data_IF_947405781991
#
_entry.id   IF_947405781991
#
_cell.length_a   1.000
_cell.length_b   1.000
_cell.length_c   1.000
_cell.angle_alpha   90.00
_cell.angle_beta   90.00
_cell.angle_gamma   90.00
#
_symmetry.space_group_name_H-M   'P 1'
#
loop_
_entity.id
_entity.type
_entity.pdbx_description
1 polymer ?
#
# COMPACT_ATOMS: atom_id res chain seq x y z
N UNK A 1 -10.33 26.81 -2.89
CA UNK A 1 -9.12 25.48 -3.43
C UNK A 1 -8.90 25.17 -4.87
N UNK A 2 -8.13 25.74 -5.62
CA UNK A 2 -8.11 25.20 -6.88
C UNK A 2 -6.96 24.29 -7.07
N UNK A 3 -7.22 23.49 -7.84
CA UNK A 3 -6.04 22.06 -8.02
C UNK A 3 -6.11 22.08 -9.00
N UNK A 4 -4.47 22.11 -9.08
CA UNK A 4 -3.34 21.84 -10.79
C UNK A 4 -3.13 20.32 -11.14
N UNK A 5 -3.44 19.83 -12.08
CA UNK A 5 -2.71 18.49 -12.40
C UNK A 5 -1.48 18.52 -12.48
N UNK A 6 -0.58 17.94 -12.14
CA UNK A 6 0.87 18.51 -12.32
C UNK A 6 1.63 17.48 -13.25
N UNK A 7 1.17 18.01 -14.73
CA UNK A 7 1.71 17.27 -15.88
C UNK A 7 2.89 17.27 -16.07
N UNK A 8 3.55 18.58 -15.92
CA UNK A 8 4.25 19.19 -16.38
C UNK A 8 5.77 18.99 -14.75
N UNK A 9 5.42 18.76 -13.93
CA UNK A 9 5.94 18.46 -12.73
C UNK A 9 6.82 17.33 -12.20
N UNK A 10 8.29 17.41 -12.16
CA UNK A 10 9.04 16.53 -11.58
C UNK A 10 8.74 16.07 -10.95
N UNK A 11 8.55 14.67 -10.82
CA UNK A 11 7.94 13.26 -10.55
C UNK A 11 8.14 13.26 -8.82
N UNK A 12 9.37 13.12 -8.37
CA UNK A 12 10.20 13.34 -7.11
C UNK A 12 10.36 14.31 -6.25
N UNK A 13 9.46 15.68 -7.01
CA UNK A 13 9.73 17.03 -6.42
C UNK A 13 7.99 17.38 -6.19
N UNK A 14 7.07 17.73 -7.26
CA UNK A 14 6.27 17.89 -7.48
C UNK A 14 4.92 16.93 -7.59
N UNK A 15 5.46 15.92 -8.15
CA UNK A 15 4.31 14.45 -7.86
C UNK A 15 4.62 13.73 -6.75
N UNK A 16 5.88 13.79 -5.86
CA UNK A 16 6.11 13.29 -4.60
C UNK A 16 7.03 11.39 -5.27
N UNK A 17 7.25 11.78 -6.58
CA UNK A 17 7.75 10.57 -6.82
C UNK A 17 6.48 9.75 -7.75
N UNK A 18 5.84 10.42 -8.32
CA UNK A 18 4.39 8.86 -9.27
C UNK A 18 5.21 8.77 -10.25
N UNK A 19 6.20 9.66 -11.26
CA UNK A 19 6.60 9.17 -12.61
C UNK A 19 7.94 8.49 -12.14
N UNK A 20 8.54 8.43 -10.88
CA UNK A 20 9.59 7.38 -10.49
C UNK A 20 9.02 6.33 -9.99
N UNK A 21 7.93 5.99 -9.77
CA UNK A 21 7.02 4.53 -8.74
C UNK A 21 6.41 4.38 -10.26
N UNK A 22 6.25 5.35 -11.04
CA UNK A 22 5.83 4.23 -12.55
C UNK A 22 6.69 3.54 -13.08
N UNK A 23 8.16 4.11 -13.38
CA UNK A 23 9.26 4.02 -13.83
C UNK A 23 9.76 2.72 -13.61
N UNK A 24 9.74 2.71 -11.79
CA UNK A 24 10.02 1.13 -11.55
C UNK A 24 8.78 0.11 -11.62
N UNK A 25 7.69 0.49 -11.41
CA UNK A 25 6.74 -0.27 -12.27
C UNK A 25 7.05 -1.09 -13.74
N UNK A 26 7.06 -0.16 -14.70
CA UNK A 26 7.47 -0.77 -15.79
C UNK A 26 8.48 -1.50 -15.73
N UNK A 27 9.62 -0.99 -15.61
CA UNK A 27 11.01 -2.45 -15.42
C UNK A 27 10.84 -3.05 -14.99
N UNK A 28 9.77 -3.47 -13.74
CA UNK A 28 9.55 -4.72 -13.65
C UNK A 28 8.73 -5.41 -14.37
N UNK A 29 7.70 -5.07 -15.19
CA UNK A 29 6.57 -5.71 -15.84
C UNK A 29 7.22 -6.15 -17.24
N UNK A 30 8.20 -5.31 -17.46
CA UNK A 30 8.92 -5.87 -18.80
C UNK A 30 10.02 -6.20 -18.78
N UNK A 31 10.01 -6.97 -17.63
CA UNK A 31 10.86 -8.01 -17.16
C UNK A 31 9.87 -8.98 -16.74
N UNK A 32 8.76 -9.25 -17.02
CA UNK A 32 8.22 -10.45 -16.56
C UNK A 32 7.76 -10.61 -14.89
N UNK A 33 8.03 -9.43 -14.01
CA UNK A 33 7.59 -9.23 -13.00
C UNK A 33 6.52 -8.70 -12.31
N UNK A 34 4.88 -9.11 -12.18
CA UNK A 34 4.23 -8.63 -12.13
C UNK A 34 3.66 -7.43 -10.71
N UNK A 35 3.69 -6.98 -10.73
CA UNK A 35 3.58 -5.98 -9.41
C UNK A 35 2.75 -5.03 -8.90
N UNK A 36 2.21 -4.67 -7.87
CA UNK A 36 1.11 -3.59 -7.69
C UNK A 36 1.90 -2.23 -6.33
N UNK A 37 1.10 -1.66 -6.21
CA UNK A 37 1.42 -0.29 -5.53
C UNK A 37 1.06 -0.88 -4.28
N UNK A 38 0.82 -1.46 -2.51
CA UNK A 38 0.37 -1.45 -1.91
C UNK A 38 0.61 -0.37 -0.33
N UNK A 39 0.24 -0.47 0.32
CA UNK A 39 0.07 0.29 1.88
C UNK A 39 -0.53 1.36 1.52
N UNK A 40 0.37 2.74 2.21
CA UNK A 40 -0.04 4.08 2.26
C UNK A 40 -0.63 4.34 0.79
N UNK A 41 0.17 3.98 -0.68
CA UNK A 41 0.37 4.37 -1.75
C UNK A 41 -1.25 3.71 -2.28
N UNK A 42 -1.79 2.54 -2.33
CA UNK A 42 -2.92 2.08 -2.26
C UNK A 42 -3.94 3.07 -1.63
N UNK A 43 -3.71 3.27 -0.01
CA UNK A 43 -4.78 3.97 0.24
C UNK A 43 -5.21 5.38 -0.23
N UNK A 44 -3.81 5.86 -0.52
CA UNK A 44 -4.42 7.46 -0.95
C UNK A 44 -5.27 7.25 -2.62
N UNK A 45 -4.82 6.36 -3.05
CA UNK A 45 -5.45 6.19 -4.60
C UNK A 45 -6.59 6.03 -4.27
N UNK A 46 -7.22 5.17 -2.99
CA UNK A 46 -8.59 5.17 -2.85
C UNK A 46 -9.13 6.17 -2.34
N UNK A 47 -8.57 7.47 -2.04
CA UNK A 47 -9.09 8.40 -1.29
C UNK A 47 -8.89 8.98 0.54
N UNK A 48 -7.98 7.73 1.18
CA UNK A 48 -7.66 7.84 2.20
C UNK A 48 -6.25 9.23 2.56
N UNK A 49 -6.57 10.16 3.48
CA UNK A 49 -6.03 11.03 3.82
C UNK A 49 -4.23 10.60 4.61
N UNK A 50 -3.54 10.38 3.80
CA UNK A 50 -2.43 9.83 4.12
C UNK A 50 -0.83 10.56 3.78
N UNK A 51 -0.16 10.34 4.19
CA UNK A 51 1.17 11.23 4.01
C UNK A 51 2.34 9.64 3.76
N UNK A 52 2.80 9.71 2.13
CA UNK A 52 3.59 8.92 1.82
C UNK A 52 4.76 8.80 1.94
N UNK A 53 5.66 8.01 3.25
CA UNK A 53 7.07 7.94 3.40
C UNK A 53 7.62 7.58 2.03
N UNK A 54 7.10 6.09 2.04
CA UNK A 54 7.97 5.71 0.71
C UNK A 54 7.30 4.82 -0.08
N UNK A 55 7.67 3.96 -0.97
CA UNK A 55 6.95 3.19 -2.43
C UNK A 55 6.73 1.84 -2.09
N UNK A 56 5.66 1.39 -1.57
CA UNK A 56 5.77 -0.13 -1.19
C UNK A 56 5.03 -0.69 -2.60
N UNK A 57 6.21 -1.88 -2.99
CA UNK A 57 5.63 -2.42 -4.25
C UNK A 57 5.88 -4.09 -3.96
N UNK A 58 4.12 -4.38 -3.65
CA UNK A 58 4.31 -6.06 -3.70
C UNK A 58 4.56 -6.43 -5.05
N UNK A 59 4.88 -7.87 -5.15
CA UNK A 59 5.96 -8.51 -5.72
C UNK A 59 5.56 -10.30 -5.59
N UNK A 60 5.25 -10.99 -6.41
CA UNK A 60 5.32 -12.56 -5.94
C UNK A 60 6.25 -12.89 -5.38
N UNK A 61 6.00 -13.62 -4.23
CA UNK A 61 7.40 -13.81 -2.90
C UNK A 61 8.24 -14.72 -3.81
N UNK A 62 8.62 -15.19 -5.11
CA UNK A 62 9.13 -16.24 -5.09
C UNK A 62 10.01 -15.78 -6.68
N UNK A 63 9.82 -14.10 -6.76
CA UNK A 63 10.42 -13.28 -7.57
C UNK A 63 10.76 -11.79 -7.09
N UNK A 64 10.92 -11.90 -5.45
CA UNK A 64 11.35 -10.96 -5.24
C UNK A 64 13.24 -10.74 -5.18
N UNK A 65 13.86 -11.81 -5.37
CA UNK A 65 15.16 -12.19 -5.85
C UNK A 65 15.87 -11.68 -7.12
N UNK A 66 14.45 -12.24 -7.90
CA UNK A 66 14.61 -11.65 -9.55
C UNK A 66 15.02 -10.09 -9.98
N UNK A 67 13.37 -9.64 -9.02
CA UNK A 67 13.34 -8.28 -8.89
C UNK A 67 14.24 -7.02 -8.13
N UNK A 68 15.35 -7.64 -7.07
CA UNK A 68 16.48 -7.00 -6.58
C UNK A 68 16.97 -7.10 -7.72
N UNK A 69 17.55 -8.48 -8.17
CA UNK A 69 18.91 -8.16 -9.00
C UNK A 69 18.63 -7.46 -9.82
N UNK A 70 17.64 -7.56 -10.89
CA UNK A 70 17.01 -6.74 -12.12
C UNK A 70 17.71 -5.01 -11.40
N UNK A 71 17.09 -4.62 -10.74
CA UNK A 71 17.21 -3.16 -10.06
C UNK A 71 18.66 -2.99 -10.10
N UNK A 72 19.89 -3.68 -9.44
CA UNK A 72 21.11 -3.54 -9.19
C UNK A 72 22.25 -4.00 -10.48
N UNK A 73 21.08 -4.00 -11.51
CA UNK A 73 22.09 -4.98 -12.51
C UNK A 73 22.24 -4.00 -14.16
N UNK A 74 22.85 -3.42 -15.02
CA UNK A 74 22.90 -2.59 -16.02
C UNK A 74 21.14 -2.76 -16.54
N UNK A 75 21.15 -1.90 -17.31
CA UNK A 75 21.26 -0.11 -17.25
C UNK A 75 20.72 0.26 -15.72
N UNK A 76 20.23 -0.42 -15.11
CA UNK A 76 19.52 0.33 -13.91
C UNK A 76 19.78 0.60 -12.45
N UNK A 77 21.05 -0.37 -12.09
CA UNK A 77 22.51 -0.05 -11.20
C UNK A 77 22.71 1.33 -11.63
N UNK A 78 22.54 1.81 -12.51
CA UNK A 78 22.97 3.56 -12.24
C UNK A 78 21.92 4.40 -11.71
N UNK A 79 20.83 3.75 -11.69
CA UNK A 79 19.64 4.90 -11.51
C UNK A 79 19.11 4.32 -9.71
N UNK A 80 19.50 3.14 -9.66
CA UNK A 80 18.95 2.57 -8.34
C UNK A 80 19.79 2.08 -7.69
N UNK A 81 20.14 2.20 -6.26
CA UNK A 81 20.84 1.55 -5.42
C UNK A 81 20.45 0.85 -4.26
N UNK A 82 20.67 -0.42 -3.99
CA UNK A 82 20.26 -1.23 -3.02
C UNK A 82 20.75 -0.47 -1.64
N UNK A 83 19.96 -0.40 -0.37
CA UNK A 83 20.29 0.62 1.02
C UNK A 83 19.76 -0.29 1.70
N UNK A 84 20.63 -0.04 2.57
CA UNK A 84 20.15 -0.92 4.20
C UNK A 84 18.77 -1.08 4.71
N UNK A 85 17.79 -1.72 4.78
CA UNK A 85 16.30 -2.19 5.33
C UNK A 85 16.12 -1.02 5.98
N UNK A 86 14.66 -1.27 6.23
CA UNK A 86 14.34 -0.24 7.48
C UNK A 86 14.90 -0.23 9.02
N UNK A 87 15.65 0.47 9.54
CA UNK A 87 16.61 0.30 10.90
C UNK A 87 15.97 0.10 12.08
N UNK A 88 14.44 0.32 11.93
CA UNK A 88 13.69 -0.46 13.46
C UNK A 88 12.47 -1.13 12.77
N UNK A 89 12.33 -2.23 13.36
CA UNK A 89 11.24 -2.86 13.59
C UNK A 89 10.10 -1.93 13.38
N UNK A 90 8.89 -2.28 13.12
CA UNK A 90 7.59 -1.62 13.05
C UNK A 90 6.64 -2.70 13.06
N UNK A 91 5.37 -2.59 13.35
CA UNK A 91 4.22 -3.74 13.19
C UNK A 91 4.37 -4.10 12.48
N UNK A 92 5.28 -4.27 11.51
CA UNK A 92 5.32 -4.58 9.90
C UNK A 92 7.14 -5.63 9.48
N UNK A 93 6.96 -5.98 8.68
CA UNK A 93 7.90 -6.87 8.39
C UNK A 93 9.46 -5.62 7.22
N UNK A 94 8.80 -4.41 6.94
CA UNK A 94 9.73 -4.00 6.00
C UNK A 94 10.97 -3.40 6.76
N UNK A 95 11.52 -3.77 7.93
CA UNK A 95 12.73 -4.07 8.52
C UNK A 95 13.48 -5.53 7.27
N UNK A 96 13.07 -6.16 6.82
CA UNK A 96 13.23 -7.74 6.07
C UNK A 96 13.23 -6.95 4.93
N UNK A 97 12.81 -6.14 3.87
CA UNK A 97 12.63 -6.25 2.59
C UNK A 97 13.44 -5.18 1.85
N UNK A 98 13.97 -5.64 0.61
CA UNK A 98 14.78 -4.93 0.11
C UNK A 98 14.55 -3.89 -0.51
N UNK A 99 15.17 -2.71 -0.06
CA UNK A 99 14.67 -1.57 -0.25
C UNK A 99 16.22 -0.92 -0.97
N UNK A 100 15.48 0.13 -2.20
CA UNK A 100 16.28 0.85 -3.34
C UNK A 100 15.98 2.73 -2.93
N UNK A 101 17.43 3.33 -3.17
CA UNK A 101 16.90 4.72 -3.53
C UNK A 101 17.07 5.06 -4.82
N UNK A 102 16.16 5.68 -5.33
CA UNK A 102 16.46 6.33 -7.14
C UNK A 102 17.25 7.48 -7.07
N UNK A 103 18.01 7.24 -7.76
CA UNK A 103 19.59 8.50 -8.00
C UNK A 103 18.18 10.19 -7.90
N UNK A 104 18.28 10.70 -7.19
CA UNK A 104 17.72 12.03 -7.27
C UNK A 104 16.54 12.01 -6.31
N UNK A 105 16.19 11.17 -5.65
CA UNK A 105 14.89 11.16 -5.11
C UNK A 105 15.14 11.27 -3.53
N UNK A 106 14.30 11.45 -2.49
CA UNK A 106 14.46 11.40 -0.97
C UNK A 106 13.36 10.61 -0.54
N UNK A 107 13.10 9.36 -1.32
CA UNK A 107 12.24 8.41 -0.64
C UNK A 107 12.84 6.79 -1.21
N UNK A 108 12.33 6.33 -0.99
CA UNK A 108 12.50 4.53 -1.32
C UNK A 108 11.90 3.94 -2.01
N UNK A 109 11.82 2.97 -2.35
CA UNK A 109 11.26 1.53 -3.39
C UNK A 109 11.52 0.58 -2.17
N UNK A 110 10.43 0.11 -1.78
CA UNK A 110 10.60 -1.41 -0.89
C UNK A 110 9.86 -2.53 -1.60
N UNK A 111 10.51 -3.38 -2.13
CA UNK A 111 10.19 -4.47 -2.96
C UNK A 111 9.44 -5.68 -1.40
N UNK A 112 8.38 -5.52 -1.50
CA UNK A 112 7.40 -5.91 -0.34
C UNK A 112 6.73 -7.60 -1.13
N UNK A 113 7.50 -8.46 -0.23
CA UNK A 113 6.84 -9.82 -0.93
C UNK A 113 5.14 -10.18 -0.77
N UNK A 114 4.60 -10.42 -2.14
CA UNK A 114 2.88 -10.44 -1.90
C UNK A 114 2.09 -11.11 -0.94
N UNK A 115 2.60 -11.98 -0.87
CA UNK A 115 2.00 -13.19 0.62
C UNK A 115 2.39 -12.24 1.92
N UNK A 116 3.14 -11.22 2.57
CA UNK A 116 3.01 -10.88 3.47
C UNK A 116 2.18 -9.50 3.29
N UNK A 117 1.01 -9.10 2.11
CA UNK A 117 0.37 -8.29 2.33
C UNK A 117 -0.89 -9.00 1.38
N UNK A 118 -0.83 -10.41 1.93
CA UNK A 118 -2.06 -11.55 0.75
C UNK A 118 -2.55 -10.55 0.10
N UNK A 119 -2.06 -10.28 -1.29
CA UNK A 119 -2.33 -9.96 -2.79
C UNK A 119 -1.69 -10.79 -3.56
N UNK A 120 -2.49 -11.08 -4.60
CA UNK A 120 -1.96 -11.73 -5.75
C UNK A 120 -1.77 -10.96 -6.92
N UNK A 121 -0.72 -10.79 -7.06
CA UNK A 121 -0.05 -9.71 -8.24
C UNK A 121 -0.66 -10.57 -9.26
N UNK A 122 -1.90 -10.80 -9.85
CA UNK A 122 -2.29 -11.01 -11.36
C UNK A 122 -3.31 -9.30 -12.08
N UNK A 123 -3.00 -9.62 -13.53
CA UNK A 123 -3.51 -8.88 -14.26
C UNK A 123 -5.54 -8.62 -13.68
N UNK A 124 -6.05 -9.46 -13.29
CA UNK A 124 -6.94 -10.17 -13.20
C UNK A 124 -7.44 -9.13 -11.34
N UNK A 125 -6.64 -8.59 -10.94
CA UNK A 125 -6.40 -8.74 -9.44
C UNK A 125 -5.96 -6.99 -9.37
N UNK A 126 -5.65 -6.21 -10.67
CA UNK A 126 -4.83 -4.99 -10.54
C UNK A 126 -6.05 -4.46 -11.62
N UNK A 127 -5.91 -3.13 -10.75
CA UNK A 127 -6.14 -1.72 -11.53
C UNK A 127 -5.62 -0.52 -11.76
N UNK A 128 -5.81 0.12 -12.77
CA UNK A 128 -4.59 1.68 -13.01
C UNK A 128 -5.07 2.36 -12.68
N UNK A 129 -4.32 3.25 -11.84
CA UNK A 129 -4.38 5.32 -12.24
C UNK A 129 -4.36 5.96 -14.01
N UNK A 130 -4.93 6.55 -14.01
CA UNK A 130 -4.98 7.61 -15.11
C UNK A 130 -3.61 7.61 -15.95
N UNK A 131 -2.49 7.47 -14.73
CA UNK A 131 -1.08 7.64 -15.18
C UNK A 131 -0.14 6.34 -15.39
N UNK A 132 -1.28 5.24 -15.12
CA UNK A 132 -0.63 3.67 -15.45
C UNK A 132 0.09 2.94 -14.69
N UNK A 133 -0.02 3.64 -13.30
CA UNK A 133 0.31 3.08 -11.99
C UNK A 133 -0.91 1.77 -11.67
N UNK A 134 0.33 1.15 -11.52
CA UNK A 134 -0.75 -0.44 -10.93
C UNK A 134 -1.06 -0.74 -9.58
N UNK A 135 -2.23 -0.60 -8.99
CA UNK A 135 -2.87 -0.94 -7.92
C UNK A 135 -4.15 -2.09 -7.82
N UNK A 136 -3.69 -2.80 -6.47
CA UNK A 136 -5.05 -3.54 -6.49
C UNK A 136 -6.39 -3.21 -6.60
N UNK A 137 -7.49 -3.73 -7.49
CA UNK A 137 -8.47 -3.90 -7.27
C UNK A 137 -8.86 -3.10 -5.85
N UNK A 138 -10.03 -2.76 -5.71
CA UNK A 138 -10.52 -2.32 -4.61
C UNK A 138 -11.33 -3.18 -3.46
N UNK A 139 -11.76 -4.12 -3.82
CA UNK A 139 -12.20 -5.62 -3.37
C UNK A 139 -10.71 -6.14 -3.11
N UNK A 140 -9.64 -6.37 -3.75
CA UNK A 140 -8.67 -7.88 -3.74
C UNK A 140 -7.90 -6.38 -1.97
N UNK A 141 -8.01 -4.91 -2.55
CA UNK A 141 -7.02 -4.60 -1.34
C UNK A 141 -7.70 -4.78 0.13
N UNK A 142 -9.56 -4.36 0.20
CA UNK A 142 -10.15 -4.92 1.47
C UNK A 142 -10.05 -6.14 1.78
N UNK A 143 -10.48 -6.96 0.72
CA UNK A 143 -9.93 -8.66 1.24
C UNK A 143 -8.65 -8.91 1.97
N UNK A 144 -8.01 -8.45 1.34
CA UNK A 144 -6.30 -8.57 2.44
C UNK A 144 -6.37 -7.34 3.80
N UNK A 145 -7.06 -6.88 3.48
CA UNK A 145 -7.02 -6.12 5.05
C UNK A 145 -8.01 -7.00 6.08
N UNK A 146 -8.77 -7.84 5.20
CA UNK A 146 -10.05 -8.39 6.19
C UNK A 146 -9.04 -9.60 6.48
N UNK A 147 -8.48 -10.31 5.71
CA UNK A 147 -7.57 -11.56 5.94
C UNK A 147 -6.07 -11.30 6.64
N UNK A 148 -5.48 -10.49 6.83
CA UNK A 148 -4.34 -9.95 7.66
C UNK A 148 -4.72 -8.94 8.79
N UNK A 149 -6.03 -8.73 9.34
CA UNK A 149 -6.90 -7.87 10.10
C UNK A 149 -5.84 -6.88 10.35
N UNK A 150 -6.00 -6.14 9.18
CA UNK A 150 -5.68 -5.25 9.05
C UNK A 150 -6.23 -3.71 9.15
N UNK A 151 -6.81 -3.92 10.71
CA UNK A 151 -8.05 -3.03 11.28
C UNK A 151 -7.42 -1.25 10.66
N UNK A 152 -6.52 -0.88 11.02
CA UNK A 152 -6.05 0.04 10.54
C UNK A 152 -6.18 0.70 9.33
N UNK A 153 -5.43 0.21 8.38
CA UNK A 153 -5.75 0.47 6.52
C UNK A 153 -7.51 -0.05 6.08
N UNK A 154 -8.05 -1.30 6.75
CA UNK A 154 -9.40 -0.97 6.07
C UNK A 154 -10.40 0.02 7.10
N UNK A 155 -9.95 0.59 8.16
CA UNK A 155 -10.67 2.01 8.52
C UNK A 155 -10.06 3.20 7.57
N UNK A 156 -9.09 2.95 7.25
CA UNK A 156 -8.80 4.52 6.06
C UNK A 156 -9.54 4.49 4.78
N UNK A 157 -9.44 2.73 4.11
CA UNK A 157 -10.20 2.53 2.91
C UNK A 157 -11.09 2.35 2.59
N UNK A 158 -12.09 2.63 3.46
CA UNK A 158 -13.57 2.31 4.10
C UNK A 158 -13.85 3.90 3.96
N UNK A 159 -13.61 4.90 4.70
CA UNK A 159 -13.52 6.21 5.21
C UNK A 159 -12.91 7.03 4.05
N UNK A 160 -11.99 6.65 2.76
CA UNK A 160 -11.70 7.36 1.63
C UNK A 160 -12.47 6.67 0.55
N UNK A 161 -13.15 5.78 0.97
CA UNK A 161 -14.46 5.33 -0.40
C UNK A 161 -15.50 5.65 -0.39
N UNK A 162 -15.50 6.10 1.26
CA UNK A 162 -17.23 6.30 2.02
C UNK A 162 -18.14 4.89 1.35
N UNK A 163 -17.64 3.56 1.14
CA UNK A 163 -18.42 2.48 0.45
C UNK A 163 -19.54 2.06 1.65
N UNK A 164 -20.87 1.76 0.94
CA UNK A 164 -22.08 0.99 1.92
C UNK A 164 -21.66 -0.42 2.31
N UNK A 165 -22.51 -0.57 3.23
CA UNK A 165 -22.50 -2.09 3.80
C UNK A 165 -22.52 -3.31 2.92
N UNK A 166 -23.52 -2.82 1.92
CA UNK A 166 -24.01 -3.41 1.34
C UNK A 166 -22.82 -4.07 -0.09
N UNK A 167 -22.22 -2.61 -0.23
CA UNK A 167 -20.94 -3.10 -1.29
C UNK A 167 -20.12 -4.04 -0.66
N UNK A 168 -19.84 -5.15 0.63
CA UNK A 168 -19.23 -5.53 0.98
C UNK A 168 -19.67 -7.22 0.78
N UNK A 169 -20.98 -6.82 1.23
CA UNK A 169 -21.45 -8.28 0.97
C UNK A 169 -21.40 -9.05 -0.64
N UNK A 170 -21.18 -8.17 -2.05
CA UNK A 170 -21.41 -8.16 -2.98
C UNK A 170 -20.17 -8.32 -3.26
N UNK A 171 -19.15 -7.74 -2.49
CA UNK A 171 -17.67 -7.70 -2.99
C UNK A 171 -16.58 -8.83 -2.56
N UNK A 172 -16.82 -9.01 -1.41
CA UNK A 172 -16.00 -9.71 -0.85
C UNK A 172 -16.51 -11.00 0.23
N UNK A 173 -15.25 -11.84 0.33
CA UNK A 173 -15.60 -12.94 1.36
C UNK A 173 -15.92 -12.90 2.78
N UNK A 174 -17.13 -12.25 3.22
CA UNK A 174 -16.80 -11.99 4.58
C UNK A 174 -17.46 -12.91 5.64
N UNK A 175 -17.74 -14.21 5.28
CA UNK A 175 -18.08 -15.46 6.22
C UNK A 175 -16.38 -15.95 6.67
N UNK A 176 -16.68 -16.21 7.37
CA UNK A 176 -14.86 -16.82 8.49
C UNK A 176 -14.10 -16.07 9.17
N UNK A 177 -13.35 -15.91 9.37
CA UNK A 177 -12.15 -15.33 10.05
C UNK A 177 -10.85 -14.70 9.21
N UNK A 178 -10.27 -14.12 9.75
CA UNK A 178 -8.93 -13.29 8.96
C UNK A 178 -8.16 -14.59 9.33
N UNK A 179 -6.69 -14.69 8.41
CA UNK A 179 -5.83 -15.34 8.63
C UNK A 179 -5.05 -15.51 9.43
N UNK A 180 -5.36 -16.35 10.50
CA UNK A 180 -4.31 -16.75 11.52
C UNK A 180 -3.55 -17.29 11.47
N UNK A 181 -2.98 -18.45 10.20
CA UNK A 181 -2.05 -19.29 10.20
C UNK A 181 -0.73 -17.98 9.55
N UNK A 182 -0.99 -17.13 8.77
CA UNK A 182 -0.61 -15.87 7.82
C UNK A 182 0.49 -15.51 9.31
N UNK A 183 -0.53 -14.84 9.94
CA UNK A 183 -0.27 -14.37 11.53
C UNK A 183 0.70 -14.86 12.01
N UNK A 184 0.65 -15.98 12.38
CA UNK A 184 1.54 -16.47 13.02
C UNK A 184 2.92 -16.40 12.34
N UNK A 185 2.62 -16.90 11.06
CA UNK A 185 4.05 -16.95 9.96
C UNK A 185 4.80 -15.52 10.29
N UNK A 186 4.13 -14.53 9.97
CA UNK A 186 4.61 -13.09 9.95
C UNK A 186 5.46 -13.12 11.17
N UNK A 187 4.30 -13.11 12.36
CA UNK A 187 5.22 -13.78 14.19
C UNK A 187 6.54 -13.54 14.07
N UNK A 188 6.16 -15.21 13.41
CA UNK A 188 7.62 -16.12 13.64
C UNK A 188 8.40 -15.50 12.38
N UNK A 189 8.41 -14.79 11.87
CA UNK A 189 9.44 -14.24 10.79
C UNK A 189 10.40 -12.95 11.17
N UNK A 190 9.20 -12.19 11.87
CA UNK A 190 9.91 -11.38 12.48
C UNK A 190 10.78 -11.26 13.74
N UNK A 191 10.16 -12.31 15.00
CA UNK A 191 10.86 -12.81 15.76
C UNK A 191 12.48 -13.75 15.26
N UNK A 192 12.77 -14.01 14.32
CA UNK A 192 13.48 -15.07 13.42
C UNK A 192 14.71 -13.78 13.33
N UNK A 193 14.03 -13.35 12.54
CA UNK A 193 14.93 -11.93 12.28
C UNK A 193 16.14 -11.19 12.85
N UNK A 194 15.39 -10.60 14.07
CA UNK A 194 15.71 -9.71 15.06
C UNK A 194 16.93 -10.97 16.37
N UNK A 195 17.01 -12.42 16.27
CA UNK A 195 18.11 -12.86 17.25
C UNK A 195 17.29 -12.49 18.42
N UNK A 196 16.19 -12.63 18.75
CA UNK A 196 15.40 -12.66 20.09
C UNK A 196 16.11 -11.00 20.64
N UNK A 197 16.44 -10.12 19.79
CA UNK A 197 17.18 -9.02 20.84
C UNK A 197 16.05 -7.90 21.22
N UNK A 198 15.15 -7.97 20.79
CA UNK A 198 13.99 -7.23 20.95
C UNK A 198 12.41 -7.84 21.60
N UNK A 199 12.64 -7.76 22.37
CA UNK A 199 10.84 -8.35 23.38
C UNK A 199 9.81 -7.38 22.98
N UNK A 200 9.65 -7.73 21.36
CA UNK A 200 8.48 -6.82 21.13
C UNK A 200 6.99 -6.77 22.40
N UNK A 201 6.52 -5.52 22.47
CA UNK A 201 5.52 -5.32 23.19
C UNK A 201 3.69 -6.20 22.71
N UNK A 202 3.98 -6.12 21.35
CA UNK A 202 3.11 -6.46 20.83
C UNK A 202 3.63 -6.92 19.52
N UNK A 203 2.80 -8.42 18.87
CA UNK A 203 2.85 -8.95 17.66
C UNK A 203 2.75 -8.24 16.42
N UNK A 204 3.52 -8.64 15.63
CA UNK A 204 3.46 -7.90 13.95
C UNK A 204 2.68 -8.02 13.68
N UNK A 205 1.56 -9.04 13.74
CA UNK A 205 0.06 -9.70 12.98
C UNK A 205 -0.76 -9.96 13.97
N UNK A 206 -2.10 -9.65 13.93
CA UNK A 206 -3.03 -10.64 14.98
C UNK A 206 -3.09 -11.93 14.79
N UNK A 207 -3.24 -12.47 15.48
CA UNK A 207 -3.03 -14.22 15.56
C UNK A 207 -3.98 -14.73 16.30
N UNK A 208 -5.04 -13.90 16.52
CA UNK A 208 -6.01 -14.25 17.17
C UNK A 208 -7.64 -14.18 16.37
N UNK A 209 -8.38 -15.04 16.22
CA UNK A 209 -9.14 -15.06 15.21
C UNK A 209 -10.84 -13.87 15.16
N UNK A 210 -10.59 -12.96 14.25
CA UNK A 210 -11.90 -11.94 13.89
C UNK A 210 -12.62 -12.39 12.82
N UNK A 211 -13.88 -12.47 13.11
CA UNK A 211 -14.93 -12.29 11.87
C UNK A 211 -14.65 -11.27 10.96
N UNK A 212 -14.57 -11.84 9.72
CA UNK A 212 -14.13 -10.91 8.74
C UNK A 212 -15.74 -10.06 8.59
N UNK A 213 -16.85 -9.78 8.64
CA UNK A 213 -18.07 -9.87 8.35
C UNK A 213 -18.20 -8.87 9.86
N UNK A 214 -17.73 -8.87 10.79
CA UNK A 214 -17.69 -7.66 12.00
C UNK A 214 -16.52 -7.09 11.57
N UNK A 215 -15.67 -7.66 11.41
CA UNK A 215 -14.26 -6.33 11.12
C UNK A 215 -15.26 -5.36 9.82
N UNK A 216 -15.70 -5.89 9.52
CA UNK A 216 -16.48 -4.88 8.16
C UNK A 216 -18.06 -4.21 8.63
N UNK A 217 -18.20 -4.70 8.61
CA UNK A 217 -19.37 -4.32 9.69
C UNK A 217 -19.17 -3.09 10.47
N UNK A 218 -18.26 -3.12 11.74
CA UNK A 218 -17.81 -2.19 12.46
C UNK A 218 -17.50 -1.12 11.44
N UNK A 219 -16.31 -1.47 10.78
CA UNK A 219 -15.82 -0.13 10.14
C UNK A 219 -17.11 0.73 9.43
N UNK A 220 -17.56 -0.22 8.72
CA UNK A 220 -18.71 0.81 7.68
C UNK A 220 -19.61 1.64 8.70
N UNK A 221 -20.22 1.06 9.82
CA UNK A 221 -21.07 1.77 10.29
C UNK A 221 -20.94 2.74 11.22
N UNK A 222 -19.64 2.75 11.72
CA UNK A 222 -19.21 3.96 12.70
C UNK A 222 -18.12 5.40 11.77
N UNK A 223 -18.25 4.71 10.27
CA UNK A 223 -17.81 5.69 9.40
C UNK A 223 -18.16 7.12 9.48
N UNK A 224 -19.26 7.52 9.73
CA UNK A 224 -20.00 8.75 10.12
C UNK A 224 -19.01 9.28 11.61
N UNK A 225 -19.02 8.72 12.27
CA UNK A 225 -18.47 8.68 13.80
C UNK A 225 -17.31 9.53 13.70
N UNK A 226 -16.26 8.72 12.88
CA UNK A 226 -15.08 9.35 12.64
C UNK A 226 -14.90 9.88 11.79
N UNK A 227 -15.65 10.14 10.46
CA UNK A 227 -15.90 11.90 9.59
C UNK A 227 -16.31 13.10 10.31
N UNK A 228 -17.35 13.44 11.31
CA UNK A 228 -17.96 14.37 11.78
C UNK A 228 -16.84 15.13 11.90
N UNK A 229 -15.64 14.63 13.12
CA UNK A 229 -14.85 15.35 13.37
C UNK A 229 -13.73 16.21 12.57
N UNK A 230 -13.68 15.56 11.29
CA UNK A 230 -12.51 15.88 10.31
C UNK A 230 -13.93 17.01 9.23
N UNK A 231 -13.37 18.04 9.34
CA UNK A 231 -14.48 18.66 8.46
C UNK A 231 -13.63 19.05 6.86
N UNK A 232 -14.25 17.77 5.86
CA UNK A 232 -13.50 17.24 4.68
C UNK A 232 -13.07 18.74 3.81
N UNK A 233 -13.73 19.06 3.81
CA UNK A 233 -13.70 20.82 3.15
C UNK A 233 -12.61 21.60 3.45
N UNK A 234 -12.48 21.32 4.86
CA UNK A 234 -11.25 21.87 5.29
C UNK A 234 -9.60 21.33 5.40
N UNK A 235 -9.56 20.28 5.48
CA UNK A 235 -8.47 19.45 5.76
C UNK A 235 -7.92 18.04 4.91
N UNK A 236 -8.66 17.60 4.58
CA UNK A 236 -8.83 16.78 3.03
C UNK A 236 -9.16 16.34 1.48
N UNK A 237 -8.87 17.07 0.83
CA UNK A 237 -8.75 16.85 -0.49
C UNK A 237 -9.32 15.68 -1.25
N UNK A 238 -8.41 14.60 -0.58
CA UNK A 238 -8.50 12.98 -0.90
C UNK A 238 -9.39 12.39 -0.06
N UNK A 239 -10.22 12.70 0.12
CA UNK A 239 -10.46 12.05 1.55
C UNK A 239 -11.87 10.99 0.52
N UNK A 240 -12.58 11.75 -0.50
CA UNK A 240 -13.64 11.12 -1.19
C UNK A 240 -12.92 11.26 -2.50
N UNK A 241 -12.43 9.89 -2.89
CA UNK A 241 -12.09 9.92 -4.31
C UNK A 241 -13.40 9.66 -5.56
N UNK A 242 -13.71 10.23 -6.70
CA UNK A 242 -14.39 9.28 -7.87
C UNK A 242 -13.37 8.49 -8.05
N UNK A 243 -13.77 7.26 -8.66
CA UNK A 243 -13.19 6.52 -9.68
C UNK A 243 -12.91 7.04 -10.84
N UNK A 244 -11.98 6.84 -11.03
CA UNK A 244 -11.18 7.55 -12.44
C UNK A 244 -10.54 9.10 -12.17
N UNK A 245 -10.55 9.08 -11.55
CA UNK A 245 -10.26 10.82 -10.91
C UNK A 245 -8.65 10.19 -11.23
N UNK A 246 -7.93 11.19 -11.13
CA UNK A 246 -6.38 11.63 -11.39
C UNK A 246 -5.65 10.78 -9.75
N UNK A 247 -4.27 10.25 -10.24
CA UNK A 247 -3.83 9.89 -8.88
C UNK A 247 -3.71 10.98 -7.85
N UNK A 248 -4.04 10.84 -6.89
CA UNK A 248 -4.04 12.53 -5.69
C UNK A 248 -2.16 12.86 -5.69
N UNK A 249 -1.47 11.93 -6.02
CA UNK A 249 -0.20 12.98 -6.24
C UNK A 249 0.48 13.45 -7.43
N UNK A 250 -0.69 13.17 -8.33
CA UNK A 250 -0.22 14.55 -10.01
C UNK A 250 -0.98 16.27 -9.41
N UNK A 251 -2.10 15.83 -8.25
CA UNK A 251 -2.84 17.16 -8.30
C UNK A 251 -2.57 17.81 -7.26
N UNK A 252 -2.08 19.00 -7.41
CA UNK A 252 -1.24 19.88 -6.40
C UNK A 252 -1.99 21.19 -6.11
N UNK A 253 -2.20 21.14 -4.80
CA UNK A 253 -3.14 22.43 -4.35
C UNK A 253 -2.02 24.09 -4.61
N UNK A 254 -2.46 24.97 -5.39
CA UNK A 254 -2.01 26.47 -5.30
C UNK A 254 -1.35 27.43 -4.21
N UNK A 255 -2.10 26.04 -2.53
CA UNK A 255 -1.68 27.00 -1.13
C UNK A 255 -0.56 25.82 -0.55
N UNK A 256 0.46 25.53 -1.43
CA UNK A 256 1.97 24.90 -0.85
C UNK A 256 3.05 25.45 -1.00
#
# INVERSE_FOLDING_TARGET
MTWKLGDEEPASNGGRGTDDALTVTRILEASDIPCCLVGISALIFYGAARLRPDWEIAIPTELIGKAAQLLQSEPHSANYSLVEPWPEPSMSLLHTYHRFKGKGTNFYFILVPAQDVHIVCEPSNITRSLRGLPYPKLSVFIQSCLDTRNELQLCDVVDGTDLPEEWGEENLQLEGFNDVEWAKDINKRGCEFENGKFAHWSPFAWDAPKSRREMWQSKVRTKKDRLDWTKPDHVYITQYRIIGDPDPWTILSDDY
#
